data_IF_164843992104
#
_entry.id   IF_164843992104
#
_cell.length_a   1.000
_cell.length_b   1.000
_cell.length_c   1.000
_cell.angle_alpha   90.00
_cell.angle_beta   90.00
_cell.angle_gamma   90.00
#
_symmetry.space_group_name_H-M   'P 1'
#
loop_
_entity.id
_entity.type
_entity.pdbx_description
1 polymer ?
#
# COMPACT_ATOMS: atom_id res chain seq x y z
N UNK A 1 4.06 8.09 4.00
CA UNK A 1 3.42 8.85 5.05
C UNK A 1 2.53 7.90 5.76
N UNK A 2 3.85 7.32 6.95
CA UNK A 2 3.43 6.07 7.87
C UNK A 2 3.59 6.51 9.18
N UNK A 3 4.99 7.48 9.51
CA UNK A 3 5.58 7.97 10.96
C UNK A 3 5.34 9.72 10.57
N UNK A 4 4.75 10.50 11.49
CA UNK A 4 5.11 11.60 11.35
C UNK A 4 6.24 12.14 12.28
N UNK A 5 7.03 11.16 12.47
CA UNK A 5 8.20 11.39 13.49
C UNK A 5 9.52 11.91 12.63
N UNK A 6 9.60 11.59 11.62
CA UNK A 6 10.55 11.90 10.76
C UNK A 6 11.94 11.17 11.25
N UNK A 7 12.05 10.42 12.05
CA UNK A 7 13.37 9.88 12.55
C UNK A 7 14.61 9.14 11.87
N UNK A 8 13.85 8.30 11.11
CA UNK A 8 14.40 7.31 9.85
C UNK A 8 15.48 7.54 9.34
N UNK A 9 16.43 7.33 8.70
CA UNK A 9 17.46 7.31 8.28
C UNK A 9 17.08 8.26 6.74
N UNK A 10 16.31 7.38 5.71
CA UNK A 10 15.47 7.56 4.72
C UNK A 10 14.49 9.25 4.47
N UNK A 11 14.18 9.14 5.52
CA UNK A 11 13.53 10.31 6.24
C UNK A 11 14.16 11.86 6.28
N UNK A 12 15.38 11.69 6.58
CA UNK A 12 16.08 12.88 6.79
C UNK A 12 17.46 13.19 5.91
N UNK A 13 17.35 15.09 5.58
CA UNK A 13 18.15 15.28 4.51
C UNK A 13 18.08 14.46 3.13
N UNK A 14 16.61 13.98 2.90
CA UNK A 14 16.74 13.20 1.12
C UNK A 14 16.43 14.80 0.30
N UNK A 15 16.24 14.49 -0.09
CA UNK A 15 16.51 15.72 -1.49
C UNK A 15 15.58 15.01 -2.77
N UNK A 16 15.25 14.13 -2.94
CA UNK A 16 14.45 13.16 -4.09
C UNK A 16 13.87 14.42 -4.54
N UNK A 17 13.45 14.55 -6.21
CA UNK A 17 12.07 14.68 -6.67
C UNK A 17 10.94 14.80 -6.00
N UNK A 18 10.00 15.96 -6.47
CA UNK A 18 8.61 15.99 -6.32
C UNK A 18 8.67 15.97 -4.43
N UNK A 19 9.09 14.66 -3.76
CA UNK A 19 8.94 14.49 -2.57
C UNK A 19 9.97 14.53 -1.56
N UNK A 20 10.06 15.34 -0.46
CA UNK A 20 11.52 15.04 0.12
C UNK A 20 11.34 15.30 1.71
N UNK A 21 12.27 15.35 1.99
CA UNK A 21 12.22 15.32 3.88
C UNK A 21 11.56 17.03 4.02
N UNK A 22 11.90 17.88 2.88
CA UNK A 22 11.11 19.45 3.93
C UNK A 22 9.57 19.24 3.50
N UNK A 23 9.74 18.88 2.04
CA UNK A 23 8.08 18.95 1.68
C UNK A 23 7.31 17.28 2.46
N UNK A 24 7.74 16.19 3.13
CA UNK A 24 7.24 15.51 3.59
C UNK A 24 6.77 16.31 5.63
N UNK A 25 7.53 17.05 5.99
CA UNK A 25 7.64 18.06 7.39
C UNK A 25 6.54 18.72 7.03
N UNK A 26 6.48 19.76 6.41
CA UNK A 26 5.37 20.43 5.65
C UNK A 26 3.84 19.81 5.69
N UNK A 27 4.21 18.75 4.70
CA UNK A 27 2.51 17.94 4.88
C UNK A 27 2.52 17.60 6.09
N UNK A 28 2.91 16.86 6.94
CA UNK A 28 2.75 17.07 8.24
C UNK A 28 2.10 17.68 9.33
N UNK A 29 2.82 18.78 9.15
CA UNK A 29 2.54 20.31 9.74
C UNK A 29 1.14 20.61 9.48
N UNK A 30 0.61 20.78 8.07
CA UNK A 30 -0.65 20.77 7.64
C UNK A 30 -1.45 19.90 8.20
N UNK A 31 -0.98 18.45 7.63
CA UNK A 31 -1.98 17.53 7.92
C UNK A 31 -2.73 17.71 9.71
N UNK A 32 -1.61 17.26 10.29
CA UNK A 32 -1.73 17.40 11.75
C UNK A 32 -2.44 18.53 12.46
N UNK A 33 -1.82 19.59 12.10
CA UNK A 33 -2.33 21.18 12.49
C UNK A 33 -1.91 20.76 14.35
N UNK A 34 -3.26 21.31 14.94
CA UNK A 34 -3.05 21.21 16.48
C UNK A 34 -3.10 20.13 16.96
N UNK A 35 -3.36 18.68 16.26
CA UNK A 35 -2.61 17.59 16.58
C UNK A 35 -1.44 17.89 17.01
N UNK A 36 -0.91 18.39 16.43
CA UNK A 36 0.70 18.28 16.85
C UNK A 36 1.44 18.69 18.39
N UNK A 37 0.29 19.47 19.36
CA UNK A 37 0.37 19.88 20.29
C UNK A 37 -0.02 18.46 21.27
N UNK A 38 -1.04 17.77 20.91
CA UNK A 38 -1.62 16.18 21.39
C UNK A 38 -0.94 15.18 20.87
N UNK A 39 -2.00 13.82 22.08
CA UNK A 39 -1.67 13.08 21.43
C UNK A 39 -2.16 12.27 19.79
N UNK A 40 -1.37 12.16 18.76
CA UNK A 40 -1.50 11.98 17.35
C UNK A 40 -1.84 10.69 17.53
N UNK A 41 -3.18 10.26 16.61
CA UNK A 41 -4.03 9.51 16.54
C UNK A 41 -3.42 8.19 15.61
N UNK A 42 -3.45 7.05 15.87
CA UNK A 42 -3.31 5.75 15.51
C UNK A 42 -3.39 6.01 13.31
N UNK A 43 -4.99 6.33 13.70
CA UNK A 43 -5.15 6.49 12.30
C UNK A 43 -4.60 7.95 11.39
N UNK A 44 -4.07 8.96 12.16
CA UNK A 44 -3.55 9.77 11.56
C UNK A 44 -2.10 9.28 10.80
N UNK A 45 -1.74 9.01 12.05
CA UNK A 45 0.15 8.15 11.91
C UNK A 45 -0.08 6.89 12.02
N UNK A 46 -0.01 5.69 11.37
CA UNK A 46 -0.41 4.32 11.43
C UNK A 46 1.07 3.75 12.26
N UNK A 47 2.08 4.38 11.90
CA UNK A 47 4.06 4.05 12.20
C UNK A 47 3.75 4.10 14.04
N UNK A 48 2.54 4.79 14.22
CA UNK A 48 2.43 4.85 15.52
C UNK A 48 1.84 3.57 16.37
N UNK A 49 1.09 2.94 15.95
CA UNK A 49 0.15 1.80 15.93
C UNK A 49 1.09 0.69 17.23
N UNK A 50 0.67 0.43 18.14
CA UNK A 50 1.50 -0.26 19.44
C UNK A 50 1.13 -2.03 19.39
N UNK A 51 -0.11 -2.30 18.48
CA UNK A 51 -1.03 -3.60 17.66
C UNK A 51 -1.03 -3.49 16.45
N UNK A 52 -0.86 -4.34 16.34
CA UNK A 52 -0.81 -4.94 14.31
C UNK A 52 -1.44 -6.40 14.32
N UNK A 53 -2.08 -6.74 15.66
CA UNK A 53 -2.89 -8.47 15.68
C UNK A 53 -4.17 -8.25 15.01
N UNK A 54 -4.69 -8.84 14.13
CA UNK A 54 -5.59 -9.49 13.46
C UNK A 54 -6.19 -8.17 12.31
N UNK A 55 -4.79 -7.50 11.49
CA UNK A 55 -5.04 -6.35 10.48
C UNK A 55 -4.98 -8.07 9.39
N UNK A 56 -5.64 -6.93 7.95
CA UNK A 56 -5.82 -8.18 6.76
C UNK A 56 -4.33 -8.49 6.11
N UNK A 57 -4.18 -9.30 5.51
CA UNK A 57 -2.59 -9.36 4.38
C UNK A 57 -2.60 -8.19 4.01
N UNK A 58 -1.27 -7.29 4.03
CA UNK A 58 -1.19 -6.04 3.22
C UNK A 58 0.04 -6.29 1.99
N UNK A 59 0.09 -5.71 1.12
CA UNK A 59 1.08 -5.68 0.24
C UNK A 59 1.30 -4.07 0.00
N UNK A 60 2.81 -4.04 0.10
CA UNK A 60 3.44 -2.47 -0.21
C UNK A 60 4.58 -2.71 -0.91
N UNK A 61 4.57 -1.65 -1.53
CA UNK A 61 6.21 -1.08 -2.11
C UNK A 61 6.51 0.55 -1.74
N UNK A 62 7.73 0.27 -2.21
CA UNK A 62 8.53 2.24 -1.87
C UNK A 62 9.99 1.77 -2.85
N UNK A 63 10.59 3.49 -3.05
CA UNK A 63 11.51 3.37 -3.90
C UNK A 63 12.91 3.65 -2.88
N UNK A 64 13.82 2.98 -3.17
CA UNK A 64 15.36 3.22 -2.53
C UNK A 64 15.58 4.41 -2.22
N UNK A 65 14.73 5.70 -3.50
CA UNK A 65 15.25 6.96 -3.13
C UNK A 65 13.87 7.89 -2.34
N UNK A 66 13.21 6.79 -2.03
CA UNK A 66 12.05 7.72 -1.34
C UNK A 66 12.11 7.71 -0.41
N UNK A 67 12.00 8.92 0.61
CA UNK A 67 11.84 9.16 2.05
C UNK A 67 10.74 8.36 3.11
N UNK A 68 9.90 7.55 2.21
CA UNK A 68 9.66 6.72 3.09
C UNK A 68 10.00 5.40 2.95
N UNK A 69 11.08 5.19 2.56
CA UNK A 69 11.48 3.84 2.39
C UNK A 69 11.88 2.88 3.89
N UNK A 70 12.46 3.56 4.71
CA UNK A 70 12.65 3.48 5.90
C UNK A 70 10.99 2.95 6.48
N UNK A 71 10.40 3.92 6.85
CA UNK A 71 9.08 3.81 7.52
C UNK A 71 8.21 2.51 6.96
N UNK A 72 8.33 2.55 5.56
CA UNK A 72 7.65 1.41 4.76
C UNK A 72 7.92 0.13 5.09
N UNK A 73 9.81 -0.18 5.22
CA UNK A 73 10.08 -1.11 5.32
C UNK A 73 9.99 -1.87 7.16
N UNK A 74 9.99 -0.90 7.69
CA UNK A 74 9.70 -1.02 8.94
C UNK A 74 8.16 -1.36 9.39
N UNK A 75 7.29 -0.85 9.04
CA UNK A 75 5.97 -1.36 8.87
C UNK A 75 5.69 -2.72 8.21
N UNK A 76 5.97 -2.95 7.21
CA UNK A 76 6.38 -4.25 6.88
C UNK A 76 6.65 -5.12 7.70
N UNK A 77 8.10 -5.03 8.07
CA UNK A 77 8.54 -6.02 9.22
C UNK A 77 7.64 -6.32 10.31
N UNK A 78 6.92 -4.83 10.83
CA UNK A 78 5.95 -5.06 12.18
C UNK A 78 4.76 -6.12 12.08
N UNK A 79 4.07 -5.61 10.76
CA UNK A 79 2.82 -6.83 10.14
C UNK A 79 3.63 -8.11 9.92
N UNK A 80 4.52 -8.50 10.14
CA UNK A 80 4.93 -9.65 9.72
C UNK A 80 5.38 -10.34 11.09
N UNK A 81 5.76 -9.48 12.12
CA UNK A 81 6.26 -9.97 13.36
C UNK A 81 5.19 -9.84 14.17
N UNK A 82 3.85 -9.32 13.86
CA UNK A 82 2.44 -9.67 14.08
C UNK A 82 1.49 -10.73 13.45
N UNK A 83 2.04 -11.77 12.84
CA UNK A 83 1.39 -12.21 11.91
C UNK A 83 0.73 -12.62 10.77
N UNK A 84 0.91 -11.23 10.23
CA UNK A 84 0.32 -10.45 9.07
C UNK A 84 0.85 -11.16 7.81
N UNK A 85 0.38 -11.69 6.46
CA UNK A 85 1.24 -12.25 5.92
C UNK A 85 1.33 -10.48 4.54
N UNK A 86 2.55 -10.67 4.81
CA UNK A 86 2.79 -8.93 4.05
C UNK A 86 3.85 -9.30 3.00
N UNK A 87 3.45 -9.00 1.56
CA UNK A 87 4.53 -8.24 0.20
C UNK A 87 4.92 -7.38 0.42
N UNK A 88 6.35 -7.12 0.69
CA UNK A 88 6.66 -5.35 0.65
C UNK A 88 8.12 -5.98 -0.60
N UNK A 89 7.78 -4.75 -1.19
CA UNK A 89 8.89 -4.56 -2.78
C UNK A 89 9.72 -3.04 -2.42
N UNK A 90 10.92 -3.32 -2.68
CA UNK A 90 11.75 -2.39 -2.87
C UNK A 90 12.31 -2.24 -4.20
N UNK A 91 12.05 -0.92 -4.85
CA UNK A 91 12.32 -0.37 -6.56
C UNK A 91 13.66 0.27 -5.92
N UNK A 92 14.07 -0.09 -7.03
CA UNK A 92 16.07 0.33 -6.94
C UNK A 92 15.94 2.08 -8.04
N UNK A 93 16.69 3.23 -7.90
CA UNK A 93 16.20 4.44 -8.47
C UNK A 93 14.67 4.70 -8.56
N UNK A 94 13.48 4.44 -7.71
CA UNK A 94 12.52 5.08 -7.88
C UNK A 94 12.75 6.02 -6.39
N UNK A 95 12.42 7.44 -7.00
CA UNK A 95 11.41 7.97 -5.61
C UNK A 95 10.27 8.18 -5.57
N UNK A 96 9.46 9.30 -4.74
CA UNK A 96 8.16 9.04 -4.68
C UNK A 96 7.25 9.46 -5.79
N UNK A 97 6.28 8.97 -6.21
CA UNK A 97 5.56 8.96 -7.45
C UNK A 97 6.34 8.96 -8.70
N UNK A 98 7.17 7.67 -8.64
CA UNK A 98 8.38 7.79 -9.65
C UNK A 98 7.29 7.12 -10.79
N UNK A 99 6.42 6.16 -10.45
CA UNK A 99 5.46 5.23 -11.58
C UNK A 99 4.90 6.40 -12.02
N UNK A 100 4.04 7.01 -11.97
CA UNK A 100 3.47 8.45 -12.66
C UNK A 100 4.23 9.12 -13.47
N UNK A 101 5.68 9.49 -12.80
CA UNK A 101 6.37 10.61 -13.72
C UNK A 101 7.34 10.08 -14.84
N UNK A 102 7.35 8.25 -14.65
CA UNK A 102 7.93 8.30 -15.85
C UNK A 102 7.06 7.23 -16.55
N UNK A 103 6.89 7.73 -17.90
CA UNK A 103 6.33 7.22 -18.89
C UNK A 103 7.31 5.96 -19.28
N UNK A 104 8.94 6.17 -19.17
CA UNK A 104 9.63 5.17 -20.22
C UNK A 104 10.43 4.31 -18.85
N UNK A 105 9.90 4.30 -17.66
CA UNK A 105 10.40 3.66 -16.86
C UNK A 105 10.61 2.03 -17.20
N UNK A 106 11.97 0.99 -17.33
CA UNK A 106 11.61 0.09 -17.71
C UNK A 106 10.51 -1.12 -17.24
N UNK A 107 9.62 -1.13 -18.60
CA UNK A 107 8.23 -2.23 -18.17
C UNK A 107 8.96 -3.84 -17.64
N UNK A 108 9.93 -3.62 -16.44
CA UNK A 108 10.36 -4.66 -16.01
C UNK A 108 9.05 -6.14 -16.09
N UNK A 109 8.65 -7.35 -16.58
CA UNK A 109 7.76 -7.73 -16.06
C UNK A 109 7.59 -8.12 -15.03
N UNK A 110 8.16 -8.04 -13.60
CA UNK A 110 7.93 -8.13 -12.47
C UNK A 110 6.83 -7.22 -11.96
N UNK A 111 6.80 -5.89 -12.37
CA UNK A 111 5.71 -5.02 -11.74
C UNK A 111 4.41 -5.84 -12.27
N UNK A 112 4.10 -6.56 -13.46
CA UNK A 112 3.01 -6.96 -13.73
C UNK A 112 2.56 -8.37 -13.06
N UNK A 113 3.19 -9.41 -12.53
CA UNK A 113 3.61 -10.26 -12.20
C UNK A 113 3.11 -10.41 -10.32
N UNK A 114 3.88 -9.26 -9.70
CA UNK A 114 3.89 -9.44 -8.64
C UNK A 114 2.72 -8.79 -7.38
N UNK A 115 1.39 -8.39 -7.92
CA UNK A 115 0.16 -8.34 -7.00
C UNK A 115 -0.40 -9.64 -7.02
N UNK A 116 -0.17 -10.62 -8.46
CA UNK A 116 -1.05 -11.52 -9.04
C UNK A 116 -0.33 -12.97 -8.17
N UNK A 117 0.79 -12.93 -7.50
CA UNK A 117 1.55 -14.34 -6.99
C UNK A 117 1.08 -13.72 -5.40
N UNK A 118 0.82 -12.99 -5.04
CA UNK A 118 0.54 -12.59 -3.89
C UNK A 118 -1.49 -13.14 -3.45
N UNK A 119 -1.77 -12.73 -4.10
CA UNK A 119 -3.21 -13.17 -4.20
C UNK A 119 -3.82 -14.90 -4.91
N UNK A 120 -2.56 -15.08 -5.59
CA UNK A 120 -2.85 -16.70 -5.93
C UNK A 120 -3.39 -17.44 -4.72
N UNK A 121 -4.16 -17.95 -5.29
CA UNK A 121 -4.84 -19.40 -4.37
C UNK A 121 -4.14 -20.43 -3.93
N UNK A 122 -3.45 -20.19 -2.70
CA UNK A 122 -2.74 -21.82 -2.56
C UNK A 122 -3.45 -23.05 -3.02
N UNK A 123 -2.66 -23.43 -3.94
CA UNK A 123 -3.50 -24.85 -4.64
C UNK A 123 -3.68 -26.14 -3.67
N UNK A 124 -3.08 -25.72 -2.57
CA UNK A 124 -3.80 -26.86 -1.74
C UNK A 124 -4.58 -26.41 -0.48
N UNK A 125 -5.36 -25.67 -0.73
CA UNK A 125 -6.80 -25.34 -0.23
C UNK A 125 -8.13 -26.51 -0.85
N UNK A 126 -8.61 -27.51 -0.58
CA UNK A 126 -9.87 -27.92 -1.28
C UNK A 126 -11.16 -27.09 -2.00
N UNK A 127 -11.34 -26.88 -3.20
CA UNK A 127 -12.51 -25.72 -3.87
C UNK A 127 -13.68 -26.63 -3.17
N UNK A 128 -14.38 -25.97 -2.35
CA UNK A 128 -15.91 -26.43 -2.51
C UNK A 128 -16.54 -26.54 -3.00
N UNK A 129 -17.06 -28.17 -2.88
CA UNK A 129 -17.81 -28.45 -4.05
C UNK A 129 -19.21 -27.78 -4.21
N UNK A 130 -19.00 -26.77 -4.98
CA UNK A 130 -20.58 -26.29 -5.66
C UNK A 130 -21.25 -27.61 -6.50
N UNK A 131 -22.34 -27.94 -5.63
CA UNK A 131 -23.18 -28.81 -6.78
C UNK A 131 -23.69 -27.76 -8.05
N UNK A 132 -23.73 -27.85 -9.33
CA UNK A 132 -24.38 -27.24 -10.62
C UNK A 132 -25.24 -27.18 -10.34
N UNK A 133 -26.33 -26.75 -10.35
CA UNK A 133 -27.76 -26.68 -10.71
C UNK A 133 -27.46 -25.75 -11.97
N UNK A 134 -27.56 -26.44 -12.88
CA UNK A 134 -27.58 -25.79 -14.48
C UNK A 134 -29.19 -24.77 -14.73
N UNK A 135 -28.53 -23.81 -14.72
CA UNK A 135 -29.77 -22.62 -14.35
C UNK A 135 -29.84 -22.50 -16.30
N UNK A 136 -30.81 -22.57 -17.17
CA UNK A 136 -31.32 -22.28 -18.51
C UNK A 136 -30.73 -20.98 -18.82
N UNK A 137 -29.72 -20.34 -19.73
CA UNK A 137 -29.59 -19.48 -20.02
C UNK A 137 -31.07 -18.75 -21.23
N UNK A 138 -31.24 -17.37 -20.58
CA UNK A 138 -32.02 -16.82 -21.99
C UNK A 138 -31.01 -16.03 -22.72
N UNK A 139 -31.13 -15.99 -24.17
CA UNK A 139 -30.26 -15.11 -24.46
C UNK A 139 -30.62 -13.38 -24.39
N UNK A 140 -29.96 -12.74 -24.98
CA UNK A 140 -29.39 -11.22 -25.34
C UNK A 140 -28.99 -9.82 -24.43
N UNK A 141 -28.07 -9.22 -25.04
CA UNK A 141 -28.11 -8.34 -25.24
C UNK A 141 -26.44 -7.71 -24.49
N UNK A 142 -25.63 -7.20 -25.52
CA UNK A 142 -24.25 -6.88 -25.37
C UNK A 142 -24.52 -5.22 -25.41
N UNK A 143 -23.86 -4.80 -24.06
CA UNK A 143 -23.53 -4.12 -23.25
C UNK A 143 -21.90 -3.67 -22.98
N UNK A 144 -21.19 -2.94 -23.66
CA UNK A 144 -19.96 -2.55 -23.97
C UNK A 144 -19.62 -1.78 -22.35
N UNK A 145 -18.97 -2.31 -21.39
CA UNK A 145 -18.85 -1.91 -19.99
C UNK A 145 -17.12 -2.18 -19.84
N UNK A 146 -16.72 -1.13 -19.75
CA UNK A 146 -15.11 -0.63 -19.29
C UNK A 146 -15.27 -1.19 -17.85
N UNK A 147 -13.70 -1.88 -17.60
CA UNK A 147 -13.94 -2.15 -16.05
C UNK A 147 -13.20 -1.06 -15.40
N UNK A 148 -13.97 -1.01 -14.51
CA UNK A 148 -14.03 0.09 -13.33
C UNK A 148 -12.74 -0.09 -12.22
N UNK A 149 -11.64 0.55 -12.77
CA UNK A 149 -10.62 0.96 -11.59
C UNK A 149 -11.58 0.97 -10.10
N UNK A 150 -11.92 -0.05 -9.02
CA UNK A 150 -12.38 0.00 -8.35
C UNK A 150 -11.04 0.88 -7.16
N UNK A 151 -11.01 2.13 -6.88
CA UNK A 151 -10.12 2.79 -5.49
C UNK A 151 -11.24 2.06 -4.13
N UNK A 152 -10.59 1.45 -3.31
CA UNK A 152 -11.17 1.33 -2.51
C UNK A 152 -10.33 1.79 -1.40
N UNK A 153 -11.20 3.43 -0.58
CA UNK A 153 -11.22 3.94 0.78
C UNK A 153 -12.37 3.28 1.62
N UNK A 154 -11.52 2.89 2.25
CA UNK A 154 -12.58 2.49 3.48
C UNK A 154 -12.81 3.43 5.07
N UNK A 155 -13.83 4.17 4.01
CA UNK A 155 -14.88 4.53 5.47
C UNK A 155 -15.98 3.92 5.57
N UNK A 156 -16.36 3.30 6.69
CA UNK A 156 -17.71 3.29 7.85
C UNK A 156 -17.14 3.37 9.50
N UNK A 157 -18.20 4.02 9.85
CA UNK A 157 -18.99 3.90 10.63
C UNK A 157 -18.96 2.73 12.22
N UNK A 158 -18.60 3.25 13.59
CA UNK A 158 -19.67 2.99 14.15
C UNK A 158 -19.80 4.39 15.51
#
# INVERSE_FOLDING_TARGET
MLDDRLVLASAKNNNAPVWNSRVNQAAWDLYLGDLLLDKIPIYAAPGRATDLVGLPPAITYVGDLDPFLDETCLYAKRLERAGIPVACKVFDGCYHVATMALTKWPRTPTLRKWPTTFYAPNSSRPRPSTGRKTRKRKPSVCKHQAPRLHYVIWALSS
#
